data_IF_110953049457
#
_entry.id   IF_110953049457
#
_cell.length_a   1.000
_cell.length_b   1.000
_cell.length_c   1.000
_cell.angle_alpha   90.00
_cell.angle_beta   90.00
_cell.angle_gamma   90.00
#
_symmetry.space_group_name_H-M   'P 1'
#
loop_
_entity.id
_entity.type
_entity.pdbx_description
1 polymer ?
#
# COMPACT_ATOMS: atom_id res chain seq x y z
N UNK A 1 -25.71 -18.07 88.24
CA UNK A 1 -24.88 -17.78 86.91
C UNK A 1 -25.58 -18.65 85.84
N UNK A 2 -25.35 -17.05 84.73
CA UNK A 2 -26.08 -17.14 83.49
C UNK A 2 -25.95 -18.21 82.59
N UNK A 3 -26.67 -18.66 81.62
CA UNK A 3 -25.39 -19.92 80.52
C UNK A 3 -25.09 -19.49 79.40
N UNK A 4 -24.21 -19.54 78.42
CA UNK A 4 -23.84 -19.46 77.33
C UNK A 4 -23.20 -20.30 76.53
N UNK A 5 -23.66 -20.78 75.42
CA UNK A 5 -24.06 -22.12 74.20
C UNK A 5 -22.22 -20.99 73.30
N UNK A 6 -22.14 -22.35 73.00
CA UNK A 6 -21.11 -21.90 71.96
C UNK A 6 -21.55 -21.83 70.59
N UNK A 7 -22.08 -20.77 69.53
CA UNK A 7 -21.76 -20.55 68.38
C UNK A 7 -22.40 -21.28 67.22
N UNK A 8 -22.50 -22.14 66.46
CA UNK A 8 -22.35 -22.42 65.58
C UNK A 8 -21.88 -21.84 64.07
N UNK A 9 -20.88 -21.18 64.07
CA UNK A 9 -20.84 -20.14 62.78
C UNK A 9 -20.96 -21.11 61.44
N UNK A 10 -21.80 -20.97 60.87
CA UNK A 10 -22.28 -21.36 59.15
C UNK A 10 -21.07 -20.85 57.99
N UNK A 11 -20.12 -21.67 57.75
CA UNK A 11 -19.04 -21.76 56.31
C UNK A 11 -19.75 -21.49 55.48
N UNK A 12 -20.00 -20.02 54.97
CA UNK A 12 -20.84 -20.27 53.34
C UNK A 12 -19.35 -20.80 52.47
N UNK A 13 -20.12 -22.04 51.45
CA UNK A 13 -19.14 -22.33 50.71
C UNK A 13 -19.13 -21.36 49.38
N UNK A 14 -17.70 -20.89 49.47
CA UNK A 14 -16.88 -20.05 48.49
C UNK A 14 -16.78 -21.14 46.86
N UNK A 15 -18.07 -19.73 45.82
CA UNK A 15 -18.11 -21.45 44.99
C UNK A 15 -16.45 -20.74 43.84
N UNK A 16 -15.49 -21.28 43.68
CA UNK A 16 -14.42 -21.13 43.13
C UNK A 16 -15.43 -21.08 41.52
N UNK A 17 -15.81 -19.65 40.85
CA UNK A 17 -15.65 -19.34 40.00
C UNK A 17 -14.24 -19.72 38.94
N UNK A 18 -13.91 -20.98 38.17
CA UNK A 18 -12.95 -20.73 37.08
C UNK A 18 -12.92 -19.65 35.94
N UNK A 19 -12.28 -18.65 36.50
CA UNK A 19 -11.96 -17.70 35.44
C UNK A 19 -11.50 -18.19 33.91
N UNK A 20 -12.01 -18.63 33.08
CA UNK A 20 -11.53 -18.63 31.70
C UNK A 20 -10.85 -18.03 31.26
N UNK A 21 -9.65 -17.95 31.01
CA UNK A 21 -8.97 -16.81 30.00
C UNK A 21 -9.45 -16.75 28.85
N UNK A 22 -10.40 -15.56 28.21
CA UNK A 22 -10.70 -15.22 26.60
C UNK A 22 -9.36 -15.20 26.06
N UNK A 23 -9.01 -16.33 25.22
CA UNK A 23 -8.21 -16.16 24.30
C UNK A 23 -8.56 -15.24 22.96
N UNK A 24 -8.23 -14.16 23.42
CA UNK A 24 -7.82 -13.06 22.15
C UNK A 24 -7.84 -13.66 21.03
N UNK A 25 -8.76 -13.68 19.87
CA UNK A 25 -8.53 -14.24 18.47
C UNK A 25 -7.65 -13.34 17.78
N UNK A 26 -6.32 -13.83 17.71
CA UNK A 26 -5.25 -13.25 16.93
C UNK A 26 -6.02 -13.42 15.27
N UNK A 27 -6.58 -11.76 15.65
CA UNK A 27 -6.86 -11.47 14.00
C UNK A 27 -5.38 -11.27 13.38
N UNK A 28 -5.34 -12.19 12.34
CA UNK A 28 -4.15 -12.21 11.80
C UNK A 28 -4.38 -10.90 10.68
N UNK A 29 -3.36 -9.92 11.01
CA UNK A 29 -3.00 -8.77 10.78
C UNK A 29 -3.10 -8.99 9.13
N UNK A 30 -4.11 -8.75 8.39
CA UNK A 30 -4.26 -8.64 7.38
C UNK A 30 -3.37 -7.49 6.89
N UNK A 31 -2.23 -7.55 5.99
CA UNK A 31 -1.52 -6.73 5.40
C UNK A 31 -2.16 -5.99 4.67
N UNK A 32 -1.96 -4.23 5.19
CA UNK A 32 -2.63 -3.36 4.62
C UNK A 32 -2.04 -3.25 3.17
N UNK A 33 -2.88 -4.06 2.30
CA UNK A 33 -3.10 -3.43 0.93
C UNK A 33 -4.32 -3.36 0.55
N UNK A 34 -5.02 -2.21 1.16
CA UNK A 34 -5.98 -1.36 0.85
C UNK A 34 -5.89 -0.51 -0.43
N UNK A 35 -5.42 -1.11 -1.33
CA UNK A 35 -5.53 -0.63 -2.49
C UNK A 35 -7.02 -0.77 -3.70
N UNK A 36 -7.70 0.46 -3.88
CA UNK A 36 -9.02 0.57 -4.62
C UNK A 36 -8.37 0.07 -6.29
N UNK A 37 -8.62 -0.60 -6.92
CA UNK A 37 -7.96 -0.70 -8.25
C UNK A 37 -9.30 -0.57 -9.00
N UNK A 38 -9.16 1.02 -9.76
CA UNK A 38 -9.58 1.01 -11.14
C UNK A 38 -9.52 0.14 -12.30
N UNK A 39 -10.13 -0.57 -12.90
CA UNK A 39 -9.36 -1.41 -14.12
C UNK A 39 -8.43 -2.59 -13.89
N UNK A 40 -8.92 -3.41 -12.96
CA UNK A 40 -8.01 -4.58 -12.79
C UNK A 40 -6.92 -5.11 -14.22
N UNK A 41 -5.98 -5.36 -14.00
CA UNK A 41 -5.40 -6.10 -15.10
C UNK A 41 -5.33 -7.52 -14.76
N UNK A 42 -5.39 -8.38 -15.32
CA UNK A 42 -4.87 -9.66 -15.02
C UNK A 42 -3.49 -10.45 -15.94
N UNK A 43 -2.47 -10.73 -15.39
CA UNK A 43 -1.46 -11.42 -16.13
C UNK A 43 -1.77 -12.30 -16.80
N UNK A 44 -1.97 -12.47 -18.56
CA UNK A 44 -2.26 -13.05 -19.33
C UNK A 44 -1.18 -15.22 -18.95
N UNK A 45 -0.39 -15.05 -18.32
CA UNK A 45 0.47 -16.32 -18.38
C UNK A 45 0.51 -16.58 -16.91
N UNK A 46 0.35 -15.86 -15.70
CA UNK A 46 0.04 -16.16 -14.31
C UNK A 46 -1.39 -15.99 -13.46
N UNK A 47 -2.72 -15.19 -14.64
CA UNK A 47 -3.72 -14.95 -13.27
C UNK A 47 -3.79 -14.50 -12.73
N UNK A 48 -2.20 -13.91 -12.47
CA UNK A 48 -2.01 -12.83 -11.04
C UNK A 48 -2.72 -11.63 -11.27
N UNK A 49 -3.74 -11.00 -10.44
CA UNK A 49 -4.01 -9.38 -10.31
C UNK A 49 -3.02 -8.82 -10.03
N UNK A 50 -2.42 -8.01 -11.07
CA UNK A 50 -1.46 -7.05 -11.27
C UNK A 50 -2.02 -5.56 -10.20
N UNK A 51 -0.53 -6.04 -8.96
CA UNK A 51 -0.60 -5.07 -7.99
C UNK A 51 0.79 -4.24 -7.96
N UNK A 52 0.17 -2.94 -7.46
CA UNK A 52 1.74 -2.11 -6.54
C UNK A 52 1.36 -1.76 -5.81
N UNK A 53 3.08 -1.19 -4.74
CA UNK A 53 2.59 -0.91 -3.80
C UNK A 53 3.30 0.72 -3.64
N UNK A 54 2.55 1.25 -2.58
CA UNK A 54 3.35 2.19 -2.52
C UNK A 54 4.11 2.90 -0.71
N UNK A 55 4.68 3.18 -0.95
CA UNK A 55 5.61 3.44 0.12
C UNK A 55 4.67 4.63 1.00
N UNK A 56 4.76 4.61 2.43
CA UNK A 56 4.21 5.61 3.09
C UNK A 56 4.91 7.26 2.82
N UNK A 57 6.15 7.62 2.75
CA UNK A 57 6.34 9.06 2.23
C UNK A 57 5.75 9.22 0.76
N UNK A 58 5.72 8.31 -0.32
CA UNK A 58 5.26 8.52 -1.90
C UNK A 58 3.93 9.14 -1.81
N UNK A 59 2.91 8.23 -0.60
CA UNK A 59 1.83 8.52 -0.14
C UNK A 59 1.33 10.33 0.81
N UNK A 60 2.47 10.38 1.65
CA UNK A 60 1.92 11.77 2.77
C UNK A 60 2.60 12.66 1.43
N UNK A 61 3.71 12.61 0.26
CA UNK A 61 3.81 13.70 -0.51
C UNK A 61 2.61 14.21 -1.71
N UNK A 62 2.27 12.32 -1.75
CA UNK A 62 0.82 12.92 -2.78
C UNK A 62 -0.23 13.53 -2.26
N UNK A 63 -0.78 13.35 -1.25
CA UNK A 63 -1.74 14.04 -0.23
C UNK A 63 -1.29 15.60 -0.32
N UNK A 64 -0.08 15.88 -0.28
CA UNK A 64 0.70 17.56 0.10
C UNK A 64 0.27 17.98 -0.99
N UNK A 65 1.06 17.22 -2.40
CA UNK A 65 0.67 18.08 -3.42
C UNK A 65 -0.97 18.59 -3.87
N UNK A 66 -1.37 17.80 -3.64
CA UNK A 66 -3.36 17.64 -3.72
C UNK A 66 -3.96 18.46 -2.88
N UNK A 67 -3.20 18.99 -1.12
CA UNK A 67 -3.31 19.87 -0.37
C UNK A 67 -3.12 21.05 -1.41
N UNK A 68 -1.88 21.18 -1.48
CA UNK A 68 -1.10 22.45 -2.55
C UNK A 68 -1.60 22.91 -3.22
N UNK A 69 -2.04 21.91 -3.99
CA UNK A 69 -3.13 22.27 -5.56
C UNK A 69 -4.30 22.61 -5.26
N UNK A 70 -4.97 22.30 -4.35
CA UNK A 70 -6.60 22.78 -3.89
C UNK A 70 -7.13 21.24 -4.92
N UNK A 71 -6.98 20.02 -5.34
CA UNK A 71 -7.48 19.36 -6.50
C UNK A 71 -8.09 18.00 -6.16
N UNK A 72 -8.70 17.90 -5.65
CA UNK A 72 -8.85 16.70 -5.09
C UNK A 72 -9.06 15.10 -6.33
N UNK A 73 -8.76 15.74 -7.29
CA UNK A 73 -8.47 14.52 -8.89
C UNK A 73 -7.71 14.51 -8.91
N UNK A 74 -6.63 15.62 -8.46
CA UNK A 74 -5.24 14.82 -8.93
C UNK A 74 -4.55 13.50 -8.71
N UNK A 75 -4.13 13.07 -9.50
CA UNK A 75 -3.52 11.06 -9.37
C UNK A 75 -1.77 11.52 -9.81
N UNK A 76 -1.33 10.70 -9.54
CA UNK A 76 0.29 10.59 -10.07
C UNK A 76 0.01 9.82 -11.04
N UNK A 77 0.13 10.26 -12.50
CA UNK A 77 0.54 9.57 -13.81
C UNK A 77 2.33 8.69 -13.68
N UNK A 78 2.36 7.30 -13.81
CA UNK A 78 2.98 6.84 -13.94
C UNK A 78 3.20 5.72 -15.55
N UNK A 79 4.22 6.18 -16.44
CA UNK A 79 4.07 5.48 -17.62
C UNK A 79 5.44 5.00 -17.67
N UNK A 80 5.72 4.07 -18.72
CA UNK A 80 6.63 3.55 -18.97
C UNK A 80 7.22 3.85 -20.48
N UNK A 81 8.19 4.32 -20.97
CA UNK A 81 8.61 4.78 -22.09
C UNK A 81 10.05 3.87 -22.43
N UNK A 82 10.02 3.29 -23.76
CA UNK A 82 11.05 2.51 -24.58
C UNK A 82 12.29 3.83 -25.00
N UNK A 83 13.15 4.08 -23.64
CA UNK A 83 13.91 4.68 -23.99
C UNK A 83 15.15 4.29 -24.54
N UNK A 84 15.03 4.99 -25.86
CA UNK A 84 16.11 4.68 -26.64
C UNK A 84 17.68 3.66 -26.57
N UNK A 85 18.57 3.63 -26.47
CA UNK A 85 19.75 2.39 -26.48
C UNK A 85 19.68 1.84 -24.93
N UNK A 86 19.55 2.62 -24.44
CA UNK A 86 19.26 2.18 -22.44
C UNK A 86 17.89 1.33 -22.12
N UNK A 87 17.17 0.89 -22.62
CA UNK A 87 15.89 0.59 -22.68
C UNK A 87 14.78 0.66 -22.40
N UNK A 88 14.54 1.11 -21.07
CA UNK A 88 12.88 1.68 -20.70
C UNK A 88 13.13 2.76 -19.94
N UNK A 89 12.25 3.72 -19.63
CA UNK A 89 12.44 5.25 -18.77
C UNK A 89 11.04 5.46 -18.22
N UNK A 90 11.36 5.83 -17.14
CA UNK A 90 10.04 5.77 -16.24
C UNK A 90 9.69 7.66 -16.53
N UNK A 91 8.54 8.04 -17.07
CA UNK A 91 7.48 9.07 -17.04
C UNK A 91 6.51 9.09 -16.05
N UNK A 92 6.94 10.23 -14.97
CA UNK A 92 6.18 10.50 -14.03
C UNK A 92 6.11 11.89 -14.26
N UNK A 93 4.50 12.16 -14.06
CA UNK A 93 3.54 13.43 -13.78
C UNK A 93 2.32 13.10 -12.99
N UNK A 94 2.17 14.41 -13.28
CA UNK A 94 0.36 14.65 -12.22
C UNK A 94 -0.33 15.33 -13.37
N UNK A 95 -1.79 14.22 -13.21
CA UNK A 95 -2.49 14.12 -14.23
C UNK A 95 -3.88 14.22 -13.24
N UNK A 96 -4.70 15.19 -13.80
CA UNK A 96 -6.12 15.18 -13.28
C UNK A 96 -7.12 14.42 -14.23
N UNK A 97 -6.97 14.14 -15.79
CA UNK A 97 -7.47 13.14 -16.52
C UNK A 97 -6.93 11.74 -16.22
N UNK A 98 -7.95 10.86 -16.35
CA UNK A 98 -7.77 9.43 -15.40
C UNK A 98 -8.96 8.97 -16.72
N UNK A 99 -8.78 8.40 -17.26
CA UNK A 99 -9.10 7.22 -18.61
C UNK A 99 -9.31 5.89 -18.07
N UNK A 100 -10.60 5.25 -17.31
CA UNK A 100 -10.22 4.02 -16.92
C UNK A 100 -10.93 3.13 -18.01
N UNK A 101 -11.09 3.26 -19.06
CA UNK A 101 -11.20 2.01 -19.81
C UNK A 101 -9.11 1.60 -20.68
N UNK A 102 -8.49 3.00 -20.47
CA UNK A 102 -7.17 2.59 -21.48
C UNK A 102 -5.84 2.66 -19.63
N UNK A 103 -6.68 3.47 -18.44
CA UNK A 103 -5.65 3.26 -17.51
C UNK A 103 -6.49 2.88 -16.71
N UNK A 104 -5.01 2.47 -15.90
CA UNK A 104 -5.23 1.86 -14.28
C UNK A 104 -4.91 2.50 -13.26
N UNK A 105 -5.95 2.77 -12.13
CA UNK A 105 -5.96 3.58 -11.10
C UNK A 105 -5.66 3.00 -9.84
N UNK A 106 -5.28 3.23 -9.14
CA UNK A 106 -4.08 2.74 -8.08
C UNK A 106 -4.51 3.62 -7.09
N UNK A 107 -5.92 3.59 -5.74
CA UNK A 107 -5.91 4.22 -4.95
C UNK A 107 -5.73 3.76 -3.32
N UNK A 108 -5.29 4.52 -2.25
CA UNK A 108 -4.84 4.13 -1.34
C UNK A 108 -6.25 4.10 -0.42
N UNK A 109 -7.09 3.20 0.09
CA UNK A 109 -8.33 3.32 1.47
C UNK A 109 -7.67 4.69 2.22
N UNK A 110 -6.49 3.93 3.01
CA UNK A 110 -6.42 5.07 4.12
C UNK A 110 -6.09 6.54 3.87
N UNK A 111 -5.13 6.87 3.00
CA UNK A 111 -4.99 8.59 2.43
C UNK A 111 -5.26 9.00 1.79
N UNK A 112 -5.94 8.55 0.73
CA UNK A 112 -7.01 8.67 -0.72
C UNK A 112 -6.05 9.57 -1.61
N UNK A 113 -4.96 8.93 -1.81
CA UNK A 113 -3.66 9.03 -2.53
C UNK A 113 -4.13 7.80 -4.01
N UNK A 114 -3.84 8.77 -5.32
CA UNK A 114 -4.30 8.32 -6.42
C UNK A 114 -3.12 8.06 -7.18
N UNK A 115 -2.73 6.45 -7.63
CA UNK A 115 -1.73 6.58 -8.66
C UNK A 115 -2.81 6.09 -10.09
N UNK A 116 -2.30 6.53 -11.07
CA UNK A 116 -2.44 6.13 -12.34
C UNK A 116 -1.38 5.61 -13.17
N UNK A 117 -1.81 4.73 -14.11
CA UNK A 117 -0.34 3.90 -14.80
C UNK A 117 -1.58 3.23 -16.33
N UNK A 118 -0.71 3.39 -17.67
CA UNK A 118 -1.27 2.97 -18.36
C UNK A 118 -1.52 1.43 -18.54
N UNK A 119 -2.05 0.72 -19.28
CA UNK A 119 -2.22 -0.39 -19.10
C UNK A 119 -0.30 -1.44 -19.47
N UNK A 120 -0.27 -0.97 -20.63
CA UNK A 120 1.15 -1.57 -21.18
C UNK A 120 2.48 -1.33 -19.66
N UNK A 121 2.58 -0.37 -19.29
CA UNK A 121 3.71 -0.18 -18.44
C UNK A 121 3.03 -0.91 -16.94
N UNK A 122 1.62 -1.26 -16.42
CA UNK A 122 1.35 -2.31 -15.24
C UNK A 122 2.11 -2.89 -16.23
N UNK A 123 2.21 -4.18 -17.54
CA UNK A 123 3.11 -5.26 -17.21
C UNK A 123 4.41 -5.32 -16.72
N UNK A 124 4.98 -3.94 -17.03
CA UNK A 124 6.21 -3.62 -16.65
C UNK A 124 6.37 -3.45 -15.52
N UNK A 125 5.55 -3.20 -14.46
CA UNK A 125 5.84 -2.67 -13.51
C UNK A 125 4.71 -3.53 -12.24
N UNK A 126 4.61 -4.76 -13.24
CA UNK A 126 3.61 -5.33 -11.53
C UNK A 126 4.45 -5.81 -10.80
N UNK A 127 3.61 -5.56 -9.31
CA UNK A 127 4.99 -6.10 -8.00
C UNK A 127 5.89 -4.88 -7.70
N UNK A 128 5.81 -3.66 -8.52
CA UNK A 128 6.87 -2.44 -8.03
C UNK A 128 6.10 -2.30 -7.09
N UNK A 129 7.02 -1.19 -6.06
CA UNK A 129 6.95 -0.56 -4.86
C UNK A 129 7.43 1.02 -5.52
N UNK A 130 6.55 1.77 -5.13
CA UNK A 130 6.72 3.16 -6.25
C UNK A 130 7.58 4.17 -4.32
N UNK A 131 8.55 4.79 -3.96
CA UNK A 131 8.83 5.38 -3.17
C UNK A 131 9.08 6.93 -3.48
N UNK A 132 9.56 7.95 -2.51
CA UNK A 132 9.60 8.88 -3.20
C UNK A 132 10.98 9.51 -1.74
N UNK A 133 12.03 9.94 -2.54
CA UNK A 133 13.43 10.45 -2.13
C UNK A 133 13.33 12.03 -2.32
N UNK A 134 13.86 12.78 -0.91
CA UNK A 134 14.03 13.76 -0.82
C UNK A 134 15.70 13.99 -0.47
N UNK A 135 16.14 14.51 -1.80
CA UNK A 135 17.64 15.00 -1.40
C UNK A 135 18.22 16.26 -1.33
N UNK A 136 19.13 16.77 -0.79
CA UNK A 136 19.40 18.33 -1.10
C UNK A 136 19.33 18.80 -2.44
N UNK A 137 19.49 17.97 -3.62
CA UNK A 137 19.81 18.46 -4.15
C UNK A 137 18.22 18.70 -5.33
N UNK A 138 17.45 18.14 -4.60
CA UNK A 138 15.49 17.73 -5.77
C UNK A 138 15.03 16.73 -4.34
N UNK A 139 13.79 16.78 -5.21
CA UNK A 139 13.40 15.31 -4.89
C UNK A 139 12.29 15.03 -5.61
N UNK A 140 12.56 13.24 -5.93
CA UNK A 140 11.69 12.85 -6.99
C UNK A 140 10.94 11.58 -6.64
N UNK A 141 10.10 11.07 -7.14
CA UNK A 141 9.62 9.81 -6.89
C UNK A 141 10.62 8.55 -7.82
N UNK A 142 10.57 7.56 -7.00
CA UNK A 142 11.32 6.45 -7.27
C UNK A 142 10.78 5.19 -7.51
N UNK A 143 10.37 4.36 -8.60
CA UNK A 143 10.60 3.22 -8.75
C UNK A 143 10.76 2.11 -8.56
N UNK A 144 10.65 0.93 -7.46
CA UNK A 144 11.44 -0.06 -6.93
C UNK A 144 10.98 -1.31 -7.78
N UNK A 145 11.19 -1.66 -8.97
CA UNK A 145 10.68 -2.31 -10.09
C UNK A 145 11.78 -3.87 -9.58
N UNK A 146 10.98 -5.04 -9.04
CA UNK A 146 11.90 -6.36 -9.09
C UNK A 146 12.26 -7.06 -10.59
N UNK A 147 11.26 -6.74 -11.16
CA UNK A 147 11.80 -6.90 -12.82
C UNK A 147 12.60 -6.39 -13.38
N UNK A 148 13.01 -5.30 -13.01
CA UNK A 148 14.64 -4.66 -13.80
C UNK A 148 16.29 -5.02 -12.88
N UNK A 149 16.59 -5.73 -14.24
CA UNK A 149 17.51 -6.56 -14.27
C UNK A 149 18.77 -5.60 -13.97
N UNK A 150 18.91 -4.04 -14.29
CA UNK A 150 19.95 -2.43 -14.35
C UNK A 150 19.04 -1.50 -14.30
N UNK A 151 19.50 -0.74 -13.23
CA UNK A 151 18.94 0.91 -13.50
C UNK A 151 20.17 1.51 -13.99
N UNK A 152 19.87 2.55 -14.27
CA UNK A 152 20.55 3.70 -14.09
C UNK A 152 21.02 4.26 -13.57
N UNK A 153 22.21 4.84 -13.70
CA UNK A 153 22.62 5.41 -11.91
C UNK A 153 22.19 7.03 -11.51
N UNK A 154 20.90 7.60 -12.49
CA UNK A 154 20.24 8.59 -11.80
C UNK A 154 18.56 8.09 -11.27
N UNK A 155 18.21 6.81 -11.67
CA UNK A 155 17.35 5.80 -11.21
C UNK A 155 16.00 6.14 -12.16
N UNK A 156 16.12 7.27 -13.43
CA UNK A 156 15.12 7.43 -14.06
C UNK A 156 14.97 6.61 -15.66
N UNK A 157 16.01 5.48 -15.79
CA UNK A 157 15.66 4.47 -17.16
C UNK A 157 16.55 3.40 -16.44
N UNK A 158 15.62 2.20 -16.84
CA UNK A 158 16.32 0.74 -16.28
C UNK A 158 15.91 0.03 -17.74
N UNK A 159 17.07 -1.42 -17.33
CA UNK A 159 16.73 -2.36 -18.55
C UNK A 159 15.87 -3.91 -17.97
N UNK A 160 14.94 -4.32 -18.46
CA UNK A 160 14.70 -5.75 -17.97
C UNK A 160 14.98 -6.71 -19.31
N UNK A 161 15.10 -7.92 -18.49
CA UNK A 161 15.72 -8.91 -19.61
C UNK A 161 14.14 -10.10 -19.45
N UNK A 162 13.97 -9.44 -20.89
CA UNK A 162 13.31 -10.36 -21.35
C UNK A 162 13.23 -11.49 -22.18
#
# INVERSE_FOLDING_TARGET
>A
MNPLRPLLRSIPRRTLRLSVPHARPFHLSRPALGLAITNPQTDPETGATMMLDLTPRAISRLVAIREKDNNPNLALRLTVESGGCHGFQYTIGLSEKIDKEEDVVFMDEDSGAKVVLDVPSLELLKGSTVDYTKELIGSQFKVLNPAATSSCGCGTSFDIKV
#
